data_IF_911665757629
#
_entry.id   IF_911665757629
#
_cell.length_a   1.000
_cell.length_b   1.000
_cell.length_c   1.000
_cell.angle_alpha   90.00
_cell.angle_beta   90.00
_cell.angle_gamma   90.00
#
_symmetry.space_group_name_H-M   'P 1'
#
loop_
_entity.id
_entity.type
_entity.pdbx_description
1 polymer ?
#
# COMPACT_ATOMS: atom_id res chain seq x y z
N UNK A 1 2.77 2.79 -24.60
CA UNK A 1 2.89 2.21 -23.34
C UNK A 1 1.51 2.08 -22.90
N UNK A 2 0.91 0.81 -22.72
CA UNK A 2 -0.18 0.20 -22.47
C UNK A 2 0.26 0.17 -20.71
N UNK A 3 -1.15 1.21 -20.28
CA UNK A 3 -1.31 0.86 -19.15
C UNK A 3 -2.28 -0.52 -18.51
N UNK A 4 -1.52 -1.51 -17.87
CA UNK A 4 -2.03 -2.70 -17.44
C UNK A 4 -3.08 -1.92 -16.11
N UNK A 5 -4.04 -1.82 -16.36
CA UNK A 5 -4.95 -1.52 -14.97
C UNK A 5 -4.39 -3.28 -14.13
N UNK A 6 -3.25 -3.07 -13.43
CA UNK A 6 -3.34 -3.97 -11.96
C UNK A 6 -4.55 -4.59 -11.76
N UNK A 7 -5.22 -5.39 -11.86
CA UNK A 7 -6.31 -5.90 -11.35
C UNK A 7 -6.49 -6.05 -10.19
N UNK A 8 -6.79 -5.98 -8.98
CA UNK A 8 -6.29 -6.36 -7.56
C UNK A 8 -7.22 -7.80 -7.84
N UNK A 9 -6.23 -8.37 -7.00
CA UNK A 9 -6.33 -9.65 -6.51
C UNK A 9 -6.28 -9.87 -5.69
N UNK A 10 -7.02 -10.53 -4.77
CA UNK A 10 -6.77 -10.78 -3.50
C UNK A 10 -6.64 -11.86 -3.50
N UNK A 11 -5.37 -12.52 -2.48
CA UNK A 11 -4.75 -13.19 -2.04
C UNK A 11 -5.07 -14.73 -1.39
N UNK A 12 -5.73 -15.24 -2.36
CA UNK A 12 -6.78 -16.85 -1.55
C UNK A 12 -5.96 -17.84 -1.49
N UNK A 13 -4.42 -17.85 -1.17
CA UNK A 13 -3.70 -18.97 -0.59
C UNK A 13 -2.82 -18.65 0.26
N UNK A 14 -2.91 -19.26 1.67
CA UNK A 14 -1.58 -18.75 2.61
C UNK A 14 -0.82 -19.20 2.07
N UNK A 15 0.43 -18.30 3.11
CA UNK A 15 1.82 -18.52 2.36
C UNK A 15 2.57 -19.54 3.63
N UNK A 16 3.57 -19.62 2.92
CA UNK A 16 4.86 -20.72 3.97
C UNK A 16 4.95 -20.27 5.19
N UNK A 17 4.73 -19.17 5.69
CA UNK A 17 5.12 -18.55 6.80
C UNK A 17 3.62 -18.86 7.69
N UNK A 18 2.52 -18.83 6.69
CA UNK A 18 0.78 -18.51 7.67
C UNK A 18 0.32 -20.13 7.90
N UNK A 19 1.10 -20.71 7.14
CA UNK A 19 0.83 -22.24 7.02
C UNK A 19 1.87 -22.91 8.34
N UNK A 20 2.90 -22.47 8.63
CA UNK A 20 3.96 -22.89 9.68
C UNK A 20 3.27 -21.86 11.29
N UNK A 21 2.46 -20.62 10.71
CA UNK A 21 1.90 -20.48 12.34
C UNK A 21 0.92 -21.34 12.71
N UNK A 22 -0.24 -21.61 11.40
CA UNK A 22 -1.02 -22.76 11.66
C UNK A 22 -0.56 -24.37 12.28
N UNK A 23 0.24 -24.77 11.49
CA UNK A 23 1.30 -26.12 11.82
C UNK A 23 1.28 -25.58 13.89
N UNK A 24 1.83 -24.47 14.11
CA UNK A 24 2.14 -24.45 15.62
C UNK A 24 1.02 -24.23 16.42
N UNK A 25 -0.20 -23.83 15.89
CA UNK A 25 -1.10 -23.45 16.39
C UNK A 25 -2.38 -24.94 16.69
N UNK A 26 -2.16 -25.69 15.58
CA UNK A 26 -2.79 -27.16 15.70
C UNK A 26 -1.90 -27.87 16.42
N UNK A 27 -0.80 -27.42 16.76
CA UNK A 27 0.35 -28.45 18.01
C UNK A 27 -0.31 -28.79 19.14
N UNK A 28 -0.17 -29.70 19.89
CA UNK A 28 -0.95 -30.53 20.86
C UNK A 28 -0.37 -29.56 22.23
N UNK A 29 1.12 -29.56 22.19
CA UNK A 29 1.96 -28.79 23.38
C UNK A 29 1.40 -27.08 23.46
N UNK A 30 1.21 -26.50 21.96
CA UNK A 30 0.61 -25.22 22.05
C UNK A 30 -1.20 -25.36 22.36
N UNK A 31 -1.79 -26.12 21.92
CA UNK A 31 -3.05 -26.07 22.81
C UNK A 31 -3.61 -26.50 23.85
N UNK A 32 -2.24 -26.74 24.67
CA UNK A 32 -2.16 -26.53 26.04
C UNK A 32 -1.31 -25.50 26.87
N UNK A 33 -1.15 -24.76 25.95
CA UNK A 33 -0.67 -23.44 26.76
C UNK A 33 -1.69 -22.25 27.22
N UNK A 34 -1.34 -21.44 27.93
CA UNK A 34 -1.93 -20.76 28.68
C UNK A 34 -2.55 -19.69 27.38
N UNK A 35 -4.05 -19.26 27.77
CA UNK A 35 -4.99 -18.77 26.84
C UNK A 35 -4.14 -17.67 26.41
N UNK A 36 -3.19 -16.83 27.11
CA UNK A 36 -3.26 -15.27 26.89
C UNK A 36 -1.78 -15.80 25.71
N UNK A 37 -1.10 -16.62 26.43
CA UNK A 37 0.11 -16.75 24.87
C UNK A 37 -0.32 -17.42 23.84
N UNK A 38 -1.64 -18.61 23.99
CA UNK A 38 -2.09 -18.87 22.67
C UNK A 38 -2.94 -17.70 22.03
N UNK A 39 -3.97 -17.02 22.14
CA UNK A 39 -4.26 -15.77 22.07
C UNK A 39 -3.22 -14.90 21.65
N UNK A 40 -2.33 -14.51 21.61
CA UNK A 40 -0.66 -13.83 21.21
C UNK A 40 -0.50 -13.83 20.33
N UNK A 41 -0.13 -15.99 20.26
CA UNK A 41 -0.24 -16.56 18.67
C UNK A 41 -0.98 -16.44 18.15
N UNK A 42 -2.51 -16.25 17.69
CA UNK A 42 -3.49 -16.20 17.10
C UNK A 42 -3.22 -14.28 16.50
N UNK A 43 -2.69 -13.74 17.21
CA UNK A 43 -2.92 -12.23 16.81
C UNK A 43 -1.52 -12.15 15.66
N UNK A 44 -0.49 -13.32 16.20
CA UNK A 44 0.70 -13.08 15.56
C UNK A 44 0.36 -13.87 13.92
N UNK A 45 -0.76 -14.98 14.12
CA UNK A 45 -0.93 -14.78 12.63
C UNK A 45 -1.37 -13.97 12.10
N UNK A 46 -2.62 -13.31 12.17
CA UNK A 46 -3.57 -12.59 11.87
C UNK A 46 -2.71 -10.83 11.38
N UNK A 47 -1.66 -10.47 12.26
CA UNK A 47 -0.45 -9.34 11.80
C UNK A 47 0.32 -9.79 11.19
N UNK A 48 0.98 -11.08 10.71
CA UNK A 48 1.75 -11.49 10.04
C UNK A 48 1.26 -12.02 8.63
N UNK A 49 -0.48 -12.03 8.41
CA UNK A 49 -1.24 -11.85 7.15
C UNK A 49 -1.25 -10.46 6.61
N UNK A 50 -1.14 -9.56 7.25
CA UNK A 50 -2.12 -8.40 7.29
C UNK A 50 -0.81 -7.26 6.37
N UNK A 51 0.38 -8.00 7.22
CA UNK A 51 1.82 -7.14 6.80
C UNK A 51 2.75 -7.95 5.15
N UNK A 52 2.41 -9.48 5.16
CA UNK A 52 2.91 -10.08 3.95
C UNK A 52 1.50 -9.11 3.18
N UNK A 53 0.95 -9.35 3.07
CA UNK A 53 -0.32 -8.72 2.13
C UNK A 53 -0.14 -7.19 2.00
N UNK A 54 0.16 -6.34 2.64
CA UNK A 54 0.71 -4.79 2.91
C UNK A 54 1.56 -4.79 2.03
N UNK A 55 2.49 -5.28 2.17
CA UNK A 55 4.22 -5.41 1.29
C UNK A 55 3.54 -6.16 -0.06
N UNK A 56 2.98 -7.22 -0.26
CA UNK A 56 2.41 -7.34 -1.73
C UNK A 56 2.10 -6.67 -2.55
N UNK A 57 0.80 -5.59 -1.74
CA UNK A 57 0.16 -5.13 -2.29
C UNK A 57 1.24 -3.74 -2.79
N UNK A 58 2.33 -3.10 -1.48
CA UNK A 58 3.14 -1.96 -2.33
C UNK A 58 4.05 -2.51 -3.08
N UNK A 59 4.32 -4.11 -2.89
CA UNK A 59 4.77 -4.07 -4.62
C UNK A 59 4.26 -4.03 -6.17
N UNK A 60 2.83 -3.94 -5.83
CA UNK A 60 2.18 -3.80 -7.12
C UNK A 60 2.04 -2.39 -7.09
N UNK A 61 2.31 -0.96 -6.27
CA UNK A 61 2.46 0.36 -6.43
C UNK A 61 3.25 0.45 -6.49
N UNK A 62 4.44 0.33 -6.41
CA UNK A 62 5.55 1.17 -6.09
C UNK A 62 7.02 -0.49 -6.79
N UNK A 63 7.71 0.54 -6.76
CA UNK A 63 9.19 -0.30 -7.62
C UNK A 63 10.31 -0.75 -6.50
N UNK A 64 9.64 -0.04 -5.11
CA UNK A 64 10.80 0.05 -4.05
C UNK A 64 11.49 -1.33 -3.57
N UNK A 65 13.01 -1.28 -3.98
CA UNK A 65 13.56 -2.80 -3.13
C UNK A 65 13.58 -2.85 -2.35
N UNK A 66 13.80 -2.11 -1.25
CA UNK A 66 13.59 -2.51 -0.28
C UNK A 66 12.51 -3.31 0.55
N UNK A 67 11.11 -3.24 -0.03
CA UNK A 67 10.08 -4.17 -0.06
C UNK A 67 10.52 -5.82 -0.02
N UNK A 68 11.27 -6.26 -0.53
CA UNK A 68 11.40 -7.85 -0.94
C UNK A 68 12.52 -7.84 0.43
N UNK A 69 13.59 -6.76 0.57
CA UNK A 69 14.36 -7.29 2.20
C UNK A 69 13.41 -6.60 2.92
N UNK A 70 12.25 -6.40 3.34
CA UNK A 70 11.31 -6.07 4.82
C UNK A 70 10.82 -7.10 4.73
N UNK A 71 10.22 -7.65 3.69
CA UNK A 71 9.41 -9.46 3.54
C UNK A 71 10.23 -10.29 4.57
N UNK A 72 11.46 -10.04 3.52
CA UNK A 72 12.51 -11.40 4.22
C UNK A 72 12.45 -10.89 5.97
N UNK A 73 12.91 -10.14 6.09
CA UNK A 73 13.12 -9.59 7.71
C UNK A 73 12.10 -10.05 8.88
N UNK A 74 10.77 -9.24 8.50
CA UNK A 74 9.58 -10.04 8.67
C UNK A 74 9.18 -11.57 9.11
N UNK A 75 9.63 -12.21 7.55
CA UNK A 75 9.60 -13.50 7.80
C UNK A 75 10.78 -14.48 8.40
N UNK A 76 11.74 -13.88 8.95
CA UNK A 76 13.01 -14.27 9.71
C UNK A 76 12.09 -14.07 11.33
N UNK A 77 11.95 -12.74 11.24
CA UNK A 77 11.47 -12.30 12.91
C UNK A 77 10.10 -13.42 13.21
N UNK A 78 9.26 -13.23 12.75
CA UNK A 78 7.94 -14.50 12.78
C UNK A 78 8.70 -15.94 13.25
N UNK A 79 9.74 -16.27 11.90
CA UNK A 79 9.95 -17.41 11.92
C UNK A 79 10.24 -17.81 13.28
N UNK A 80 11.43 -16.64 13.71
CA UNK A 80 12.65 -17.08 15.56
C UNK A 80 11.39 -16.99 16.56
N UNK A 81 10.19 -16.38 16.41
CA UNK A 81 9.20 -15.72 17.26
C UNK A 81 8.20 -17.04 17.53
N UNK A 82 7.94 -17.90 16.68
CA UNK A 82 7.43 -18.97 16.62
C UNK A 82 8.12 -20.70 17.26
N UNK A 83 9.64 -20.22 16.82
CA UNK A 83 10.61 -21.43 17.00
C UNK A 83 10.88 -21.31 18.35
N UNK A 84 11.26 -20.11 18.69
CA UNK A 84 12.18 -19.57 20.36
C UNK A 84 11.05 -19.81 21.35
N UNK A 85 11.04 -20.30 22.33
CA UNK A 85 10.06 -20.19 23.72
C UNK A 85 10.76 -18.93 24.51
N UNK A 86 11.91 -18.36 24.28
CA UNK A 86 12.38 -17.39 24.89
C UNK A 86 12.50 -16.37 23.75
N UNK A 87 11.68 -16.04 22.79
CA UNK A 87 11.93 -14.77 22.28
C UNK A 87 11.82 -13.45 22.87
N UNK A 88 12.19 -12.09 22.29
CA UNK A 88 12.18 -11.13 23.07
C UNK A 88 11.78 -10.05 21.35
N UNK A 89 10.81 -9.67 21.68
CA UNK A 89 10.37 -8.66 20.29
C UNK A 89 11.29 -7.16 20.28
N UNK A 90 11.52 -6.98 21.44
CA UNK A 90 12.54 -5.74 21.76
C UNK A 90 13.60 -5.88 20.73
N UNK A 91 14.76 -7.09 21.11
CA UNK A 91 15.69 -7.16 20.03
C UNK A 91 15.93 -6.52 19.01
N UNK A 92 14.50 -6.87 17.94
CA UNK A 92 14.56 -6.68 16.94
C UNK A 92 14.09 -5.19 16.18
N UNK A 93 13.38 -4.47 17.67
CA UNK A 93 12.94 -3.24 17.51
C UNK A 93 13.73 -2.11 16.32
N UNK A 94 14.92 -1.72 17.07
CA UNK A 94 15.93 -0.99 15.87
C UNK A 94 16.07 -1.72 14.16
N UNK A 95 16.26 -3.27 14.23
CA UNK A 95 16.81 -3.49 12.98
C UNK A 95 15.17 -3.63 11.95
N UNK A 96 13.84 -3.68 12.50
CA UNK A 96 12.50 -3.26 12.17
C UNK A 96 11.90 -2.22 11.55
N UNK A 97 12.32 -1.05 12.81
CA UNK A 97 12.09 0.07 12.31
C UNK A 97 13.49 1.16 11.50
N UNK A 98 14.69 0.80 11.25
CA UNK A 98 15.38 1.81 10.38
C UNK A 98 15.03 0.57 9.35
N UNK A 99 14.84 -0.47 9.06
CA UNK A 99 14.77 -1.20 8.02
C UNK A 99 13.23 -0.19 7.15
N UNK A 100 11.83 -0.07 8.38
CA UNK A 100 10.74 0.16 7.81
C UNK A 100 10.85 1.45 7.51
N UNK A 101 11.79 2.13 8.08
CA UNK A 101 12.12 3.60 7.66
C UNK A 101 12.97 3.75 6.45
N UNK A 102 13.96 2.98 5.87
CA UNK A 102 14.01 2.63 4.49
C UNK A 102 13.27 2.89 3.46
N UNK A 103 12.53 2.38 4.04
CA UNK A 103 11.04 1.27 2.95
C UNK A 103 10.07 2.47 2.52
N UNK A 104 10.09 3.39 3.95
CA UNK A 104 9.01 4.61 4.03
C UNK A 104 9.63 5.77 3.22
N UNK A 105 10.97 5.79 3.19
CA UNK A 105 11.60 6.93 2.67
C UNK A 105 11.82 6.40 0.57
N UNK A 106 12.10 5.55 0.69
CA UNK A 106 11.68 5.03 -1.01
C UNK A 106 10.20 4.56 -1.54
N UNK A 107 9.64 4.69 -0.85
CA UNK A 107 8.14 4.68 -1.47
C UNK A 107 7.42 6.24 -1.54
N UNK A 108 8.13 7.32 -0.05
CA UNK A 108 7.91 8.35 -0.54
C UNK A 108 8.71 9.29 -1.72
N UNK A 109 9.75 8.73 -2.04
CA UNK A 109 10.84 8.94 -3.58
C UNK A 109 9.89 8.75 -4.40
N UNK A 110 9.69 7.49 -4.33
CA UNK A 110 8.98 7.00 -5.55
C UNK A 110 7.64 8.33 -5.66
N UNK A 111 6.61 8.22 -4.71
CA UNK A 111 5.85 9.28 -4.87
C UNK A 111 6.16 10.46 -5.49
N UNK A 112 7.52 11.22 -4.97
CA UNK A 112 8.07 12.61 -5.39
C UNK A 112 8.31 12.41 -6.91
N UNK A 113 8.39 11.31 -7.43
CA UNK A 113 8.66 11.05 -8.67
C UNK A 113 7.61 11.49 -9.68
N UNK A 114 6.43 10.87 -9.17
CA UNK A 114 4.95 10.53 -10.21
C UNK A 114 4.47 12.00 -9.34
N UNK A 115 4.89 13.17 -8.60
CA UNK A 115 4.19 14.54 -8.66
C UNK A 115 5.20 14.74 -9.68
N UNK A 116 6.56 15.17 -9.58
CA UNK A 116 7.18 15.60 -10.91
C UNK A 116 6.60 15.37 -11.70
N UNK A 117 6.20 13.98 -12.70
CA UNK A 117 5.86 13.68 -13.47
C UNK A 117 3.99 13.97 -13.66
N UNK A 118 3.11 14.31 -12.58
CA UNK A 118 1.93 15.04 -12.60
C UNK A 118 1.68 16.48 -13.02
N UNK A 119 2.72 17.19 -12.02
CA UNK A 119 3.30 18.60 -12.46
C UNK A 119 4.12 18.73 -14.26
N UNK A 120 4.31 17.91 -14.54
CA UNK A 120 4.09 17.99 -15.54
C UNK A 120 3.60 17.95 -16.69
N UNK A 121 2.42 17.11 -16.47
CA UNK A 121 1.28 16.77 -17.26
C UNK A 121 0.75 17.83 -17.26
N UNK A 122 0.27 17.94 -15.79
CA UNK A 122 -0.29 19.51 -15.59
C UNK A 122 0.43 20.79 -16.30
N UNK A 123 1.35 20.98 -16.21
CA UNK A 123 2.26 22.26 -17.41
C UNK A 123 1.77 21.71 -18.97
N UNK A 124 1.52 20.26 -18.89
CA UNK A 124 1.36 20.57 -20.63
C UNK A 124 0.05 20.23 -20.90
N UNK A 125 -0.66 19.92 -20.12
CA UNK A 125 -1.98 20.51 -20.19
C UNK A 125 -2.72 21.57 -20.20
N UNK A 126 -1.77 22.98 -19.16
CA UNK A 126 -1.70 23.67 -19.50
C UNK A 126 -1.48 24.75 -21.30
N UNK A 127 -0.72 24.07 -21.57
CA UNK A 127 -0.28 24.19 -23.33
C UNK A 127 -1.45 23.54 -23.95
N UNK A 128 -1.62 22.59 -23.61
CA UNK A 128 -2.94 21.67 -24.49
C UNK A 128 -3.96 22.43 -24.62
N UNK A 129 -4.39 23.13 -23.46
CA UNK A 129 -5.39 23.76 -22.86
C UNK A 129 -5.50 25.49 -23.57
N UNK A 130 -4.40 25.82 -23.69
CA UNK A 130 -4.10 26.83 -24.26
C UNK A 130 -4.43 26.89 -26.35
N UNK A 131 -3.79 25.78 -26.52
CA UNK A 131 -3.65 25.38 -27.71
C UNK A 131 -5.57 24.50 -28.16
N UNK A 132 -6.24 24.13 -27.47
CA UNK A 132 -7.72 23.98 -27.31
C UNK A 132 -8.38 25.32 -27.29
N UNK A 133 -8.52 26.03 -26.50
CA UNK A 133 -9.19 27.64 -26.67
C UNK A 133 -8.91 27.98 -28.38
N UNK A 134 -7.45 28.51 -29.07
CA UNK A 134 -7.20 28.50 -30.21
C UNK A 134 -7.77 27.54 -31.21
N UNK A 135 -7.93 26.55 -30.84
CA UNK A 135 -8.57 25.68 -31.68
C UNK A 135 -9.87 25.10 -31.58
N UNK A 136 -10.60 25.20 -30.70
CA UNK A 136 -12.11 25.42 -30.69
C UNK A 136 -12.52 26.95 -31.82
N UNK A 137 -11.88 27.95 -31.52
CA UNK A 137 -11.87 29.03 -32.35
C UNK A 137 -11.55 28.66 -33.89
N UNK A 138 -10.86 27.99 -34.11
CA UNK A 138 -10.54 27.50 -35.42
C UNK A 138 -11.44 26.49 -35.88
N UNK A 139 -11.85 25.67 -35.29
CA UNK A 139 -13.01 24.90 -35.06
C UNK A 139 -13.97 24.64 -35.81
N UNK A 140 -14.54 25.84 -35.34
CA UNK A 140 -15.72 26.82 -35.56
C UNK A 140 -15.32 27.86 -37.30
N UNK A 141 -14.71 28.01 -37.17
CA UNK A 141 -14.18 28.49 -39.04
C UNK A 141 -13.93 27.00 -39.69
N UNK A 142 -13.59 26.30 -39.32
CA UNK A 142 -12.66 25.28 -39.99
C UNK A 142 -14.23 24.47 -40.62
N UNK A 143 -15.27 24.33 -39.78
CA UNK A 143 -16.49 23.76 -40.39
C UNK A 143 -17.12 23.86 -42.00
N UNK A 144 -16.15 24.93 -42.04
CA UNK A 144 -16.67 25.99 -43.62
C UNK A 144 -15.69 25.37 -44.30
N UNK A 145 -14.57 24.63 -44.17
CA UNK A 145 -13.40 24.45 -45.16
C UNK A 145 -12.63 23.46 -45.37
N UNK A 146 -12.77 22.41 -45.79
CA UNK A 146 -12.50 21.46 -46.54
C UNK A 146 -11.62 20.94 -45.89
N UNK A 147 -10.59 19.86 -46.60
CA UNK A 147 -9.30 19.41 -45.90
C UNK A 147 -8.90 20.20 -44.70
N UNK A 148 -8.36 21.13 -44.26
CA UNK A 148 -8.06 22.15 -43.48
C UNK A 148 -9.13 21.25 -42.24
N UNK A 149 -10.38 21.19 -42.35
CA UNK A 149 -11.61 20.77 -41.10
C UNK A 149 -10.94 19.69 -41.17
N UNK A 150 -10.58 18.96 -41.06
CA UNK A 150 -9.70 17.24 -40.82
C UNK A 150 -8.53 17.93 -40.03
N UNK A 151 -7.36 17.92 -40.49
CA UNK A 151 -6.77 18.55 -39.63
C UNK A 151 -7.10 18.77 -38.47
N UNK A 152 -7.69 20.14 -38.21
CA UNK A 152 -8.06 20.56 -37.25
C UNK A 152 -9.27 19.68 -36.18
N UNK A 153 -10.27 18.24 -36.91
CA UNK A 153 -10.55 17.49 -36.21
C UNK A 153 -9.33 16.42 -35.32
N UNK A 154 -8.47 16.29 -36.09
CA UNK A 154 -7.18 15.34 -35.53
C UNK A 154 -6.61 16.37 -34.16
N UNK A 155 -6.81 17.38 -34.34
CA UNK A 155 -5.89 17.82 -33.04
C UNK A 155 -7.12 18.49 -32.10
N UNK A 156 -8.16 18.24 -32.18
CA UNK A 156 -9.30 18.28 -31.66
C UNK A 156 -9.28 16.94 -30.35
N UNK A 157 -9.20 15.93 -31.26
CA UNK A 157 -8.92 14.80 -30.70
C UNK A 157 -7.88 14.16 -29.77
N UNK A 158 -6.97 15.25 -30.34
CA UNK A 158 -5.53 14.60 -29.75
C UNK A 158 -5.72 15.69 -28.24
N UNK A 159 -6.12 16.63 -28.28
CA UNK A 159 -6.52 17.35 -27.04
C UNK A 159 -7.55 16.87 -25.82
N UNK A 160 -8.80 16.28 -26.42
CA UNK A 160 -9.12 15.25 -25.72
C UNK A 160 -8.80 14.17 -25.35
N UNK A 161 -8.00 13.68 -26.16
CA UNK A 161 -7.00 12.48 -25.29
C UNK A 161 -6.49 12.74 -24.38
N UNK A 162 -5.59 13.79 -24.68
CA UNK A 162 -4.40 14.39 -23.90
C UNK A 162 -4.99 14.66 -21.81
N UNK A 163 -6.53 15.02 -22.37
CA UNK A 163 -7.68 15.29 -20.73
C UNK A 163 -7.53 14.52 -20.13
N UNK A 164 -8.25 13.38 -21.27
CA UNK A 164 -8.72 11.77 -20.47
C UNK A 164 -7.54 11.08 -19.73
N UNK A 165 -6.51 11.40 -20.38
CA UNK A 165 -5.21 10.64 -20.01
C UNK A 165 -4.64 11.49 -18.65
N UNK A 166 -5.17 12.45 -19.37
CA UNK A 166 -4.68 13.60 -17.55
C UNK A 166 -5.51 13.14 -16.30
N UNK A 167 -6.88 13.12 -16.52
CA UNK A 167 -8.02 12.76 -15.87
C UNK A 167 -7.40 11.35 -15.01
N UNK A 168 -6.86 10.40 -15.94
CA UNK A 168 -6.80 9.03 -15.46
C UNK A 168 -5.65 8.97 -14.73
N UNK A 169 -4.37 9.84 -15.18
CA UNK A 169 -3.18 9.65 -14.24
C UNK A 169 -3.18 10.28 -13.18
N UNK A 170 -4.23 11.18 -12.67
CA UNK A 170 -4.65 11.94 -11.49
C UNK A 170 -5.34 10.84 -10.72
N UNK A 171 -6.17 10.23 -11.12
CA UNK A 171 -6.99 9.31 -10.78
C UNK A 171 -5.77 8.17 -10.33
N UNK A 172 -5.39 7.70 -10.94
CA UNK A 172 -4.16 6.59 -10.69
C UNK A 172 -3.16 7.30 -9.27
N UNK A 173 -2.53 8.17 -9.50
CA UNK A 173 -2.11 8.98 -8.75
C UNK A 173 -2.39 9.21 -6.99
N UNK A 174 -3.90 9.68 -7.13
CA UNK A 174 -4.56 9.25 -5.68
C UNK A 174 -4.58 8.10 -5.17
N UNK A 175 -5.35 7.33 -6.17
CA UNK A 175 -5.24 5.87 -5.76
C UNK A 175 -4.84 5.31 -4.95
N UNK A 176 -3.08 5.27 -5.61
CA UNK A 176 -2.03 4.70 -5.35
C UNK A 176 -1.42 5.50 -4.20
N UNK A 177 -1.49 6.89 -4.28
CA UNK A 177 -0.96 7.53 -2.90
C UNK A 177 -1.84 6.81 -1.44
N UNK A 178 -3.46 6.76 -1.64
CA UNK A 178 -4.05 6.35 -0.31
C UNK A 178 -3.87 4.66 -0.34
N UNK A 179 -3.36 4.33 -1.20
CA UNK A 179 -3.14 2.64 -1.31
C UNK A 179 -1.76 2.44 -0.51
N UNK A 180 -0.41 3.38 -0.72
CA UNK A 180 0.61 3.00 -0.32
C UNK A 180 0.30 3.68 1.73
N UNK A 181 -0.05 4.47 1.74
CA UNK A 181 0.10 5.15 3.26
C UNK A 181 -0.64 4.06 3.90
N UNK A 182 -2.01 3.60 3.78
CA UNK A 182 -2.89 2.65 4.33
C UNK A 182 -1.69 1.29 4.77
N UNK A 183 -1.35 0.83 3.17
CA UNK A 183 -0.49 -0.57 3.77
C UNK A 183 1.58 -0.08 4.31
N UNK A 184 1.71 0.99 4.41
CA UNK A 184 3.10 1.56 5.05
C UNK A 184 2.09 1.64 6.94
N UNK A 185 0.85 2.16 7.23
CA UNK A 185 0.76 1.77 8.48
C UNK A 185 0.32 0.06 8.62
N UNK A 186 0.01 -0.32 8.15
CA UNK A 186 -0.76 -1.90 8.19
C UNK A 186 0.74 -2.36 8.65
N UNK A 187 1.78 -1.76 8.38
CA UNK A 187 3.21 -2.45 8.41
C UNK A 187 3.58 -2.07 9.52
N UNK A 188 3.54 -0.47 9.83
CA UNK A 188 4.18 0.26 11.32
C UNK A 188 3.28 -0.75 12.08
N UNK A 189 2.13 -1.33 12.22
CA UNK A 189 1.20 -1.62 13.02
C UNK A 189 1.51 -3.36 13.53
N UNK A 190 1.73 -3.89 12.49
CA UNK A 190 2.06 -4.90 12.64
C UNK A 190 4.21 -5.12 13.27
N UNK A 191 5.06 -4.38 12.94
CA UNK A 191 6.12 -4.09 13.49
C UNK A 191 5.89 -3.53 15.35
N UNK A 192 5.15 -2.82 15.40
CA UNK A 192 5.13 -2.56 17.13
C UNK A 192 4.18 -3.63 17.60
N UNK A 193 3.44 -4.56 16.66
CA UNK A 193 3.22 -5.45 17.53
C UNK A 193 4.23 -6.22 17.88
N UNK A 194 4.96 -6.83 16.75
CA UNK A 194 6.34 -7.52 16.88
C UNK A 194 6.99 -7.80 17.66
N UNK A 195 7.36 -6.00 18.46
CA UNK A 195 8.22 -5.25 19.32
C UNK A 195 7.71 -5.84 20.38
N UNK A 196 6.38 -6.12 20.72
CA UNK A 196 5.52 -5.97 22.43
C UNK A 196 5.44 -7.82 22.51
N UNK A 197 5.41 -8.53 21.26
CA UNK A 197 5.17 -9.81 21.49
C UNK A 197 6.14 -10.67 22.36
N UNK A 198 5.90 -11.61 23.19
CA UNK A 198 4.51 -12.11 23.18
C UNK A 198 3.36 -11.50 24.60
N UNK A 199 4.11 -10.10 25.21
CA UNK A 199 3.98 -9.54 26.11
C UNK A 199 2.77 -8.19 25.50
N UNK A 200 1.24 -9.07 24.63
CA UNK A 200 0.44 -8.45 24.31
C UNK A 200 -0.75 -7.68 25.08
N UNK A 201 -0.53 -7.73 26.86
CA UNK A 201 -1.26 -7.47 27.53
C UNK A 201 -1.63 -6.21 27.54
N UNK A 202 -0.09 -4.95 27.69
CA UNK A 202 -0.37 -3.66 27.82
C UNK A 202 -0.94 -3.03 26.45
N UNK A 203 -1.51 -3.82 25.10
CA UNK A 203 -2.09 -3.08 23.97
C UNK A 203 -3.54 -3.06 23.47
N UNK A 204 -4.05 -4.43 24.74
CA UNK A 204 -5.28 -5.23 24.15
C UNK A 204 -6.16 -4.04 25.47
N UNK A 205 -6.03 -3.63 26.85
CA UNK A 205 -6.52 -2.20 27.57
C UNK A 205 -7.05 -1.00 26.94
N UNK A 206 -6.88 -0.50 25.47
CA UNK A 206 -7.36 0.46 25.18
C UNK A 206 -8.69 0.23 24.34
N UNK A 207 -9.15 -0.47 24.11
CA UNK A 207 -10.18 -1.02 23.30
C UNK A 207 -11.30 -1.69 23.86
N UNK A 208 -11.63 -1.55 25.18
CA UNK A 208 -12.69 -1.54 25.74
C UNK A 208 -13.13 -0.29 26.02
N UNK A 209 -14.29 0.13 25.31
CA UNK A 209 -15.16 1.50 26.21
C UNK A 209 -15.74 1.28 26.75
N UNK A 210 -15.21 1.96 28.31
CA UNK A 210 -15.67 2.50 29.93
C UNK A 210 -16.57 3.03 29.61
N UNK A 211 -17.94 2.14 28.65
CA UNK A 211 -19.24 2.71 29.45
C UNK A 211 -19.74 1.88 30.52
N UNK A 212 -18.99 2.55 31.89
CA UNK A 212 -20.22 2.34 33.09
C UNK A 212 -20.93 4.21 32.88
N UNK A 213 -21.83 3.40 33.96
CA UNK A 213 -23.16 4.62 34.50
C UNK A 213 -23.23 6.56 34.14
N UNK A 214 -24.28 6.50 33.75
CA UNK A 214 -25.29 7.69 34.02
C UNK A 214 -26.63 6.91 33.56
N UNK A 215 -27.75 6.94 34.17
CA UNK A 215 -27.91 7.01 35.38
C UNK A 215 -29.56 6.48 35.54
N UNK A 216 -29.63 6.07 37.07
CA UNK A 216 -31.19 6.13 37.52
C UNK A 216 -31.65 7.66 37.51
#
# INVERSE_FOLDING_TARGET
MIFYSKIYFPRFFPTTLEKAIQDKLDDTDTLNWELTRYKALLNLKKQASRMISSLEELKKVTEAQQIDSMDKLIQEVIKEAISNPSFDGSQHFNVLNNKFSLLKDEVEEHKNLEKCFSGCNVFANSIVTSAAALGVVLFGAAAVTGPLGIALLGIGMTLLSALVLSIATYSVYVDARFIGDKQLSEIDAGINFLTSYPNVELMLEKDVPSNTLCGI
#
